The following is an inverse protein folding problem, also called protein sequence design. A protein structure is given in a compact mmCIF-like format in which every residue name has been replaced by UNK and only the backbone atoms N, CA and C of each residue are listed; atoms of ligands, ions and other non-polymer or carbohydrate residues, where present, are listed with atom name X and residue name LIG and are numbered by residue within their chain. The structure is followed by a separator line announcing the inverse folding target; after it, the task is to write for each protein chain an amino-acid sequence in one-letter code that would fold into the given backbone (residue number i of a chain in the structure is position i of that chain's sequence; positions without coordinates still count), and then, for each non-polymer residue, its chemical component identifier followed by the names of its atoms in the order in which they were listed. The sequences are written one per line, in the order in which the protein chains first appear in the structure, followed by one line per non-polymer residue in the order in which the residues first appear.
data_IF_674548254726
#
_entry.id   IF_674548254726
#
_cell.length_a   1.000
_cell.length_b   1.000
_cell.length_c   1.000
_cell.angle_alpha   90.00
_cell.angle_beta   90.00
_cell.angle_gamma   90.00
#
_symmetry.space_group_name_H-M   'P 1'
#
loop_
_entity.id
_entity.type
_entity.pdbx_description
1 polymer ?
#
# COMPACT_ATOMS: atom_id res chain seq x y z
N UNK A 1 41.45 22.21 -10.57
CA UNK A 1 40.30 22.85 -9.52
C UNK A 1 41.43 22.43 -7.95
N UNK A 2 42.05 23.66 -7.19
CA UNK A 2 42.85 23.46 -6.37
C UNK A 2 41.76 23.79 -4.91
N UNK A 3 41.41 22.81 -4.62
CA UNK A 3 40.67 22.83 -3.20
C UNK A 3 41.24 23.85 -2.23
N UNK A 4 40.62 24.99 -1.97
CA UNK A 4 40.78 25.98 -1.05
C UNK A 4 40.75 25.43 0.57
N UNK A 5 42.10 25.15 1.16
CA UNK A 5 42.19 24.41 2.35
C UNK A 5 42.25 25.73 3.01
N UNK A 6 41.15 26.33 3.70
CA UNK A 6 41.13 27.35 4.87
C UNK A 6 41.51 26.76 6.30
N UNK A 7 42.76 26.96 6.47
CA UNK A 7 44.11 27.05 7.44
C UNK A 7 45.16 27.47 7.66
N UNK A 8 45.94 27.62 8.44
CA UNK A 8 47.13 28.21 8.47
C UNK A 8 48.28 27.22 7.87
N UNK A 9 48.74 28.04 6.67
CA UNK A 9 49.98 26.67 5.89
C UNK A 9 50.62 26.48 6.67
N UNK A 10 50.65 25.14 5.97
CA UNK A 10 51.62 24.39 6.66
C UNK A 10 52.79 24.92 6.43
N UNK A 11 53.80 24.19 7.77
CA UNK A 11 55.39 24.93 8.20
C UNK A 11 55.79 23.87 6.80
N UNK A 12 55.64 23.11 6.36
CA UNK A 12 56.16 22.31 5.43
C UNK A 12 55.97 22.14 3.97
N UNK A 13 56.76 21.97 2.68
CA UNK A 13 56.32 21.60 1.63
C UNK A 13 56.06 20.26 1.04
N UNK A 14 55.17 19.80 0.49
CA UNK A 14 54.78 18.34 -0.40
C UNK A 14 56.53 17.72 -0.77
N UNK A 15 56.99 18.70 -1.37
CA UNK A 15 58.32 18.25 -1.67
C UNK A 15 59.47 17.79 -0.86
N UNK A 16 59.62 18.61 0.52
CA UNK A 16 59.80 18.11 1.85
C UNK A 16 59.38 16.78 2.36
N UNK A 17 57.95 16.66 2.37
CA UNK A 17 57.75 15.73 2.73
C UNK A 17 57.77 14.29 1.57
N UNK A 18 57.59 14.92 0.70
CA UNK A 18 58.58 13.72 -0.56
C UNK A 18 59.75 12.66 0.03
N UNK A 19 61.00 13.68 0.12
CA UNK A 19 62.11 13.94 0.83
C UNK A 19 62.36 13.04 1.73
N UNK A 20 61.38 13.26 3.01
CA UNK A 20 61.18 12.84 4.46
C UNK A 20 60.89 11.10 4.31
N UNK A 21 59.68 10.96 3.29
CA UNK A 21 59.67 9.70 2.36
C UNK A 21 60.63 9.24 2.45
N UNK A 22 61.37 9.02 1.06
CA UNK A 22 62.64 9.14 0.87
C UNK A 22 63.54 8.55 1.63
N UNK A 23 63.78 9.36 2.67
CA UNK A 23 64.73 9.60 3.66
C UNK A 23 64.63 8.02 4.32
N UNK A 24 63.35 7.96 5.47
CA UNK A 24 62.89 6.99 5.87
C UNK A 24 62.42 5.86 5.37
N UNK A 25 62.34 5.56 4.28
CA UNK A 25 62.86 3.98 3.38
C UNK A 25 64.06 4.18 3.12
N UNK A 26 64.60 5.08 2.84
CA UNK A 26 66.17 4.66 2.87
C UNK A 26 67.15 4.03 4.21
N UNK A 27 66.58 4.45 5.25
CA UNK A 27 67.09 3.81 6.14
C UNK A 27 65.86 2.52 6.95
N UNK A 28 65.56 2.06 5.74
CA UNK A 28 64.70 0.70 6.07
C UNK A 28 63.36 0.95 7.14
N UNK A 29 63.01 2.15 7.13
CA UNK A 29 61.58 1.92 8.20
C UNK A 29 60.62 2.08 7.09
N UNK A 30 59.39 2.30 8.11
CA UNK A 30 58.14 2.60 7.38
C UNK A 30 57.65 4.44 7.12
N UNK A 31 57.39 4.72 6.52
CA UNK A 31 57.06 6.24 6.04
C UNK A 31 55.56 6.43 6.78
N UNK A 32 55.83 7.11 7.83
CA UNK A 32 54.58 7.12 9.17
C UNK A 32 55.19 8.67 9.06
N UNK A 33 53.82 9.34 9.42
CA UNK A 33 54.20 10.70 9.81
C UNK A 33 54.32 11.21 11.17
N UNK A 34 55.10 10.26 11.97
CA UNK A 34 55.97 10.56 13.16
C UNK A 34 57.07 10.44 12.65
N UNK A 35 57.53 8.75 11.98
CA UNK A 35 58.81 8.79 11.45
C UNK A 35 59.50 9.83 10.30
N UNK A 36 58.24 10.41 9.63
CA UNK A 36 58.38 11.28 7.96
C UNK A 36 58.91 12.30 9.25
N UNK A 37 58.23 13.33 9.96
CA UNK A 37 58.41 13.88 11.21
C UNK A 37 59.76 14.07 11.70
N UNK A 38 60.39 13.27 12.19
CA UNK A 38 61.47 12.89 12.63
C UNK A 38 62.64 13.36 11.87
N UNK A 39 62.69 12.71 10.53
CA UNK A 39 63.78 13.07 9.84
C UNK A 39 63.35 14.05 8.58
N UNK A 40 62.14 14.62 8.76
CA UNK A 40 61.99 15.70 8.29
C UNK A 40 63.07 16.95 9.25
N UNK A 41 62.39 16.86 10.14
CA UNK A 41 63.06 17.87 11.51
C UNK A 41 64.67 17.51 11.78
N UNK A 42 65.17 16.39 11.50
CA UNK A 42 66.36 16.24 11.65
C UNK A 42 67.33 16.42 10.26
N UNK A 43 67.45 16.14 9.27
CA UNK A 43 67.84 16.44 8.47
C UNK A 43 67.33 17.34 7.23
N UNK A 44 66.10 18.17 7.10
CA UNK A 44 65.44 18.96 6.44
C UNK A 44 65.82 20.57 6.82
N UNK A 45 65.44 20.38 8.20
CA UNK A 45 65.36 21.82 9.17
C UNK A 45 64.00 22.18 9.12
N UNK A 46 63.06 21.67 9.37
CA UNK A 46 61.82 22.06 9.10
C UNK A 46 61.21 21.82 10.33
N UNK A 47 59.83 22.94 11.18
CA UNK A 47 60.01 23.21 12.24
C UNK A 47 59.19 22.22 13.07
N UNK A 48 59.99 21.78 14.14
CA UNK A 48 59.35 20.59 14.74
C UNK A 48 58.01 20.71 15.46
N UNK A 49 57.38 21.85 15.55
CA UNK A 49 55.96 22.27 15.98
C UNK A 49 54.68 21.54 14.92
N UNK A 50 55.58 20.92 14.06
CA UNK A 50 54.30 19.82 13.02
C UNK A 50 53.49 18.83 13.72
N UNK A 51 51.74 19.28 13.26
CA UNK A 51 50.97 18.21 13.63
C UNK A 51 51.45 16.83 12.62
N UNK A 52 51.75 15.51 13.91
CA UNK A 52 51.67 14.21 13.10
C UNK A 52 51.07 13.53 11.94
N UNK A 53 49.59 14.56 12.77
CA UNK A 53 48.24 13.81 12.18
C UNK A 53 47.96 14.46 11.14
N UNK A 54 48.12 15.47 10.79
CA UNK A 54 48.02 16.40 9.54
C UNK A 54 48.95 15.74 8.65
N UNK A 55 50.33 15.67 9.09
CA UNK A 55 51.41 14.43 8.14
C UNK A 55 51.20 13.36 7.86
N UNK A 56 51.12 13.04 8.54
CA UNK A 56 50.34 11.34 7.66
C UNK A 56 49.55 11.39 6.99
N UNK A 57 48.34 11.95 7.00
CA UNK A 57 47.33 11.85 5.54
C UNK A 57 48.22 12.27 4.77
N UNK A 58 48.61 13.56 5.15
CA UNK A 58 50.06 13.54 3.65
C UNK A 58 50.63 12.63 3.29
N UNK A 59 51.14 12.12 4.00
CA UNK A 59 52.39 11.12 3.46
C UNK A 59 51.18 10.24 3.04
N UNK A 60 50.13 9.38 3.59
CA UNK A 60 49.31 8.16 3.04
C UNK A 60 49.33 8.84 1.48
N UNK A 61 48.53 9.81 1.15
CA UNK A 61 48.08 10.41 0.11
C UNK A 61 49.13 10.29 -0.68
N UNK A 62 50.45 10.98 -0.23
CA UNK A 62 51.37 10.50 -0.97
C UNK A 62 52.04 9.38 -1.58
N UNK A 63 51.50 8.44 -0.95
CA UNK A 63 52.28 6.83 -0.83
C UNK A 63 51.02 6.51 -1.87
N UNK A 64 49.57 6.41 -1.49
CA UNK A 64 48.75 6.24 -2.41
C UNK A 64 48.88 6.69 -3.81
N UNK A 65 49.68 8.30 -3.99
CA UNK A 65 49.67 8.76 -5.75
C UNK A 65 50.96 8.55 -6.12
N UNK A 66 52.24 8.07 -5.19
CA UNK A 66 53.15 7.16 -5.96
C UNK A 66 52.52 5.36 -6.35
N UNK A 67 51.92 5.04 -5.89
CA UNK A 67 51.37 3.74 -6.24
C UNK A 67 50.50 3.83 -7.14
N UNK A 68 49.96 4.42 -7.26
CA UNK A 68 49.07 5.03 -8.86
C UNK A 68 49.43 4.91 -9.77
N UNK A 69 50.67 5.91 -9.63
CA UNK A 69 51.55 6.11 -10.93
C UNK A 69 52.71 5.11 -11.07
N UNK A 70 53.25 4.19 -9.94
CA UNK A 70 53.69 3.11 -10.15
C UNK A 70 52.23 1.90 -10.95
N UNK A 71 51.21 1.76 -10.64
CA UNK A 71 50.72 1.18 -11.52
C UNK A 71 50.25 1.40 -12.49
N UNK A 72 49.86 2.85 -13.14
CA UNK A 72 49.89 3.19 -14.49
C UNK A 72 51.22 3.17 -15.03
N UNK A 73 52.49 3.21 -14.63
CA UNK A 73 53.68 2.72 -15.60
C UNK A 73 53.67 1.05 -15.97
N UNK A 74 53.32 0.67 -14.87
CA UNK A 74 53.24 -0.95 -15.06
C UNK A 74 52.43 -1.13 -16.24
N UNK A 75 51.11 -0.86 -16.35
CA UNK A 75 49.99 -1.06 -17.31
C UNK A 75 50.56 -0.56 -18.42
N UNK A 76 51.42 0.73 -18.56
CA UNK A 76 51.91 1.60 -20.16
C UNK A 76 52.66 0.73 -20.36
N UNK A 77 53.81 -0.05 -19.53
CA UNK A 77 55.20 -0.56 -19.98
C UNK A 77 54.52 -2.56 -20.51
N UNK A 78 52.86 -2.50 -20.49
CA UNK A 78 52.54 -3.96 -21.07
C UNK A 78 52.44 -3.46 -22.81
N UNK A 79 52.69 -4.92 -23.27
CA UNK A 79 52.24 -4.82 -24.61
C UNK A 79 51.21 -4.50 -25.47
N UNK A 80 51.39 -3.83 -26.65
CA UNK A 80 50.11 -3.37 -26.92
C UNK A 80 49.43 -4.00 -27.26
N UNK A 81 49.12 -5.45 -27.97
CA UNK A 81 48.76 -6.55 -28.12
C UNK A 81 48.04 -7.34 -26.20
N UNK A 82 48.53 -6.94 -25.38
CA UNK A 82 47.71 -7.42 -24.13
C UNK A 82 46.83 -6.55 -23.90
N UNK A 83 46.89 -4.69 -24.05
CA UNK A 83 46.15 -4.25 -23.77
C UNK A 83 44.82 -4.00 -24.52
N UNK A 84 45.24 -4.22 -25.71
CA UNK A 84 44.11 -4.75 -26.82
C UNK A 84 43.56 -5.58 -26.90
N UNK A 85 44.18 -7.04 -26.38
CA UNK A 85 42.94 -8.01 -25.67
C UNK A 85 42.52 -7.82 -24.93
N UNK A 86 42.86 -7.12 -23.62
CA UNK A 86 42.39 -6.52 -22.31
C UNK A 86 40.74 -5.91 -22.74
N UNK A 87 41.19 -4.78 -23.72
CA UNK A 87 39.70 -3.96 -24.04
C UNK A 87 38.87 -4.48 -24.92
N UNK A 88 39.21 -6.04 -25.85
CA UNK A 88 38.30 -6.86 -26.31
C UNK A 88 37.74 -7.61 -25.50
N UNK A 89 38.09 -8.29 -24.52
CA UNK A 89 37.56 -9.54 -23.40
C UNK A 89 36.83 -8.64 -22.89
N UNK A 90 36.68 -6.98 -22.49
CA UNK A 90 35.85 -6.07 -21.83
C UNK A 90 34.69 -5.88 -22.29
N UNK A 91 35.00 -5.49 -23.86
CA UNK A 91 34.00 -5.04 -24.44
C UNK A 91 33.34 -6.28 -24.65
N UNK A 92 33.57 -7.97 -25.07
CA UNK A 92 32.94 -8.79 -25.40
C UNK A 92 32.03 -9.24 -24.08
N UNK A 93 32.58 -9.12 -22.73
CA UNK A 93 32.00 -9.49 -21.55
C UNK A 93 31.06 -8.58 -21.14
N UNK A 94 31.62 -7.19 -21.28
CA UNK A 94 30.11 -6.14 -21.22
C UNK A 94 28.67 -6.06 -21.85
N UNK A 95 29.17 -6.67 -23.33
CA UNK A 95 28.05 -6.87 -24.51
C UNK A 95 27.41 -7.95 -23.78
N UNK A 96 27.72 -9.42 -23.48
CA UNK A 96 26.95 -10.75 -23.13
C UNK A 96 26.43 -10.12 -22.01
N UNK A 97 26.99 -9.47 -20.82
CA UNK A 97 26.49 -9.04 -19.61
C UNK A 97 24.69 -8.18 -19.93
N UNK A 98 25.22 -7.10 -20.76
CA UNK A 98 24.25 -6.14 -21.67
C UNK A 98 22.49 -7.01 -22.33
N UNK A 99 23.22 -8.20 -23.01
CA UNK A 99 22.30 -8.84 -23.76
C UNK A 99 21.51 -10.03 -22.97
N UNK A 100 21.91 -10.37 -21.92
CA UNK A 100 21.58 -11.23 -20.85
C UNK A 100 20.54 -10.32 -20.13
N UNK A 101 21.08 -9.44 -19.26
CA UNK A 101 20.27 -8.57 -18.81
C UNK A 101 18.59 -8.15 -19.67
N UNK A 102 19.38 -7.60 -21.14
CA UNK A 102 18.24 -7.31 -21.75
C UNK A 102 17.29 -8.51 -21.82
N UNK A 103 17.34 -9.70 -21.96
CA UNK A 103 16.54 -11.00 -22.24
C UNK A 103 15.87 -11.05 -20.97
N UNK A 104 16.64 -11.06 -19.62
CA UNK A 104 15.72 -10.80 -18.18
C UNK A 104 14.65 -9.95 -18.20
N UNK A 105 15.03 -8.98 -18.91
CA UNK A 105 14.49 -7.39 -18.53
C UNK A 105 12.77 -8.07 -19.28
N UNK A 106 13.40 -8.19 -20.57
CA UNK A 106 12.39 -8.56 -21.55
C UNK A 106 11.24 -9.81 -20.90
N UNK A 107 11.75 -10.81 -20.44
CA UNK A 107 11.17 -11.51 -19.38
C UNK A 107 9.94 -11.69 -18.55
N UNK A 108 10.57 -10.62 -17.60
CA UNK A 108 10.20 -9.90 -16.58
C UNK A 108 8.75 -8.88 -17.23
N UNK A 109 9.19 -8.00 -18.26
CA UNK A 109 7.70 -6.81 -19.07
C UNK A 109 6.93 -8.18 -19.51
N UNK A 110 7.48 -9.80 -20.35
CA UNK A 110 6.42 -10.48 -20.84
C UNK A 110 5.13 -11.11 -19.75
N UNK A 111 6.20 -11.06 -17.89
CA UNK A 111 5.09 -11.81 -17.30
C UNK A 111 4.69 -10.73 -16.58
N UNK A 112 5.02 -9.47 -16.05
CA UNK A 112 4.04 -8.20 -15.74
C UNK A 112 2.88 -7.96 -16.68
N UNK A 113 2.83 -7.91 -18.23
CA UNK A 113 1.93 -7.57 -18.63
C UNK A 113 1.23 -8.64 -18.93
N UNK A 114 1.52 -9.96 -18.71
CA UNK A 114 0.49 -11.46 -18.58
C UNK A 114 -0.35 -11.18 -17.27
N UNK A 115 0.38 -10.60 -15.77
CA UNK A 115 -0.37 -10.31 -14.85
C UNK A 115 -1.10 -9.13 -15.10
N UNK A 116 -1.50 -8.54 -15.69
CA UNK A 116 -1.93 -6.78 -15.88
C UNK A 116 -2.78 -7.41 -16.34
N UNK A 117 -2.68 -8.36 -17.38
CA UNK A 117 -4.08 -8.55 -18.17
C UNK A 117 -4.96 -9.57 -17.87
N UNK A 118 -4.29 -10.63 -16.56
CA UNK A 118 -5.32 -11.45 -15.96
C UNK A 118 -5.75 -10.24 -14.65
N UNK A 119 -5.36 -9.72 -14.39
CA UNK A 119 -5.85 -8.77 -13.17
C UNK A 119 -6.89 -7.74 -14.35
N UNK A 120 -6.56 -6.98 -14.99
CA UNK A 120 -7.81 -6.27 -15.90
C UNK A 120 -8.99 -7.24 -16.26
N UNK A 121 -9.10 -8.48 -16.83
CA UNK A 121 -10.02 -9.33 -16.69
C UNK A 121 -10.71 -10.05 -15.35
N UNK A 122 -10.53 -10.23 -14.42
CA UNK A 122 -10.29 -10.47 -13.03
C UNK A 122 -11.67 -8.81 -12.90
N UNK A 123 -11.06 -7.79 -12.86
CA UNK A 123 -11.39 -6.34 -12.05
C UNK A 123 -12.75 -6.35 -13.23
N UNK A 124 -12.71 -6.68 -14.51
CA UNK A 124 -13.53 -6.67 -15.28
C UNK A 124 -14.64 -7.57 -15.28
N UNK A 125 -14.71 -9.10 -14.90
CA UNK A 125 -15.43 -9.90 -14.34
C UNK A 125 -16.33 -9.49 -13.06
N UNK A 126 -15.33 -8.76 -11.69
CA UNK A 126 -16.01 -8.70 -10.67
C UNK A 126 -16.96 -7.41 -10.41
N UNK A 127 -16.80 -6.50 -12.13
CA UNK A 127 -17.16 -5.15 -12.51
C UNK A 127 -19.19 -5.66 -12.68
N UNK A 128 -19.15 -6.72 -13.29
CA UNK A 128 -20.05 -7.31 -13.89
C UNK A 128 -21.14 -7.80 -13.09
N UNK A 129 -20.29 -8.33 -11.89
CA UNK A 129 -20.96 -9.08 -11.15
C UNK A 129 -21.62 -8.03 -9.84
N UNK A 130 -20.93 -7.45 -9.67
CA UNK A 130 -21.56 -6.53 -8.99
C UNK A 130 -22.97 -5.64 -9.75
N UNK A 131 -22.46 -5.35 -11.00
CA UNK A 131 -23.86 -4.85 -11.64
C UNK A 131 -25.33 -5.59 -11.26
N UNK A 132 -24.66 -7.09 -11.59
CA UNK A 132 -25.81 -8.21 -11.31
C UNK A 132 -26.54 -8.46 -10.13
N UNK A 133 -25.44 -7.83 -9.28
CA UNK A 133 -25.74 -7.93 -7.75
C UNK A 133 -26.87 -6.44 -7.30
N UNK A 134 -26.75 -5.33 -8.18
CA UNK A 134 -27.19 -4.29 -7.43
C UNK A 134 -28.87 -4.39 -8.51
N UNK A 135 -28.67 -4.85 -9.47
CA UNK A 135 -29.82 -4.89 -10.50
C UNK A 135 -31.06 -6.14 -9.30
N UNK A 136 -30.67 -7.39 -8.85
CA UNK A 136 -31.04 -7.80 -8.17
C UNK A 136 -31.53 -7.12 -6.91
N UNK A 137 -31.05 -6.47 -6.24
CA UNK A 137 -31.18 -5.64 -5.32
C UNK A 137 -32.66 -4.69 -5.19
N UNK A 138 -31.93 -3.87 -6.90
CA UNK A 138 -33.44 -3.28 -6.94
C UNK A 138 -34.29 -3.87 -7.08
N UNK A 139 -33.91 -4.89 -7.75
CA UNK A 139 -36.05 -5.79 -8.04
C UNK A 139 -36.23 -6.29 -6.61
N UNK A 140 -35.98 -6.64 -5.64
CA UNK A 140 -36.09 -7.14 -4.78
C UNK A 140 -36.56 -6.23 -3.92
N UNK A 141 -35.90 -4.89 -3.96
CA UNK A 141 -36.94 -3.61 -3.19
C UNK A 141 -38.36 -3.57 -3.90
N UNK A 142 -38.60 -3.58 -5.08
CA UNK A 142 -39.63 -2.76 -6.06
C UNK A 142 -40.33 -4.22 -5.41
N UNK A 143 -40.05 -5.59 -5.70
CA UNK A 143 -41.08 -6.76 -4.66
C UNK A 143 -41.39 -6.70 -3.51
N UNK A 144 -40.59 -6.14 -2.66
CA UNK A 144 -40.71 -6.13 -1.30
C UNK A 144 -41.76 -4.64 -1.03
N UNK A 145 -41.77 -3.87 -1.94
CA UNK A 145 -42.25 -2.55 -2.28
C UNK A 145 -43.98 -2.89 -2.07
N UNK A 146 -43.95 -3.76 -3.30
CA UNK A 146 -44.96 -4.16 -3.69
C UNK A 146 -46.03 -4.88 -2.88
N UNK A 147 -44.93 -5.82 -2.06
CA UNK A 147 -45.73 -6.85 -1.30
C UNK A 147 -46.36 -5.92 0.06
N UNK A 148 -45.68 -4.93 0.57
CA UNK A 148 -45.80 -3.74 1.67
C UNK A 148 -47.00 -3.17 0.88
N UNK A 149 -47.51 -3.12 -0.11
CA UNK A 149 -48.32 -2.09 -0.37
C UNK A 149 -49.41 -3.48 -0.17
N UNK A 150 -49.28 -4.18 -1.10
CA UNK A 150 -50.43 -5.54 -0.55
C UNK A 150 -50.93 -5.83 0.36
N UNK A 151 -50.19 -6.13 1.61
CA UNK A 151 -50.35 -5.99 3.14
C UNK A 151 -51.32 -4.89 3.85
N UNK A 152 -50.92 -3.71 3.34
CA UNK A 152 -51.70 -2.45 3.67
C UNK A 152 -53.19 -2.53 3.23
N UNK A 153 -53.01 -2.71 1.98
CA UNK A 153 -54.86 -3.08 1.32
C UNK A 153 -54.97 -4.46 2.12
N UNK A 154 -54.74 -4.88 2.20
CA UNK A 154 -55.24 -6.53 2.99
C UNK A 154 -55.56 -6.40 4.72
N UNK A 155 -54.76 -5.24 4.99
CA UNK A 155 -55.20 -5.00 6.42
C UNK A 155 -56.44 -3.86 6.13
N UNK A 156 -56.42 -3.29 5.50
CA UNK A 156 -58.04 -2.18 5.98
C UNK A 156 -59.21 -3.16 5.19
N UNK A 157 -58.88 -3.81 4.09
CA UNK A 157 -59.99 -4.93 3.59
C UNK A 157 -61.04 -5.63 4.83
N UNK A 158 -59.63 -6.75 5.69
CA UNK A 158 -59.61 -6.74 6.99
C UNK A 158 -60.58 -6.34 7.86
N UNK A 159 -60.10 -4.88 8.45
CA UNK A 159 -60.53 -3.92 9.16
C UNK A 159 -61.96 -3.45 8.61
N UNK A 160 -62.58 -3.43 7.45
CA UNK A 160 -63.58 -3.23 6.92
C UNK A 160 -64.86 -4.00 7.08
N UNK A 161 -63.89 -5.31 7.04
CA UNK A 161 -64.65 -6.32 7.22
C UNK A 161 -65.26 -6.88 8.24
N UNK A 162 -64.42 -6.60 9.78
CA UNK A 162 -64.43 -6.61 11.02
C UNK A 162 -65.67 -5.60 11.29
N UNK A 163 -65.67 -4.89 10.49
CA UNK A 163 -66.71 -3.44 10.79
C UNK A 163 -68.14 -3.55 10.38
N UNK A 164 -67.43 -3.90 9.34
CA UNK A 164 -69.38 -4.82 8.36
C UNK A 164 -69.85 -6.01 9.32
N UNK A 165 -69.49 -6.81 10.24
CA UNK A 165 -69.49 -7.95 10.54
C UNK A 165 -70.03 -7.82 12.07
N UNK A 166 -69.28 -6.63 13.05
CA UNK A 166 -69.92 -6.07 13.89
C UNK A 166 -70.77 -5.31 14.19
N UNK A 167 -71.08 -4.36 12.76
CA UNK A 167 -72.72 -3.81 12.35
C UNK A 167 -73.87 -5.14 12.42
N UNK A 168 -73.32 -6.15 11.56
CA UNK A 168 -73.98 -7.26 11.08
C UNK A 168 -74.71 -7.87 12.42
N UNK A 169 -73.43 -7.74 13.57
CA UNK A 169 -73.79 -8.51 14.89
C UNK A 169 -74.76 -7.90 16.10
N UNK A 170 -74.38 -6.52 15.51
CA UNK A 170 -75.33 -5.34 16.51
C UNK A 170 -77.03 -5.70 15.55
N UNK A 171 -77.11 -5.50 14.47
CA UNK A 171 -78.45 -5.90 14.11
C UNK A 171 -79.34 -6.62 13.84
N UNK A 172 -78.49 -8.47 14.67
CA UNK A 172 -78.93 -9.43 14.47
C UNK A 172 -79.47 -9.46 16.24
N UNK A 173 -79.07 -8.82 17.01
CA UNK A 173 -79.24 -8.42 18.71
C UNK A 173 -80.21 -7.59 18.62
N UNK A 174 -80.17 -6.76 17.74
CA UNK A 174 -81.46 -5.79 18.04
C UNK A 174 -83.45 -6.19 17.48
N UNK A 175 -82.87 -7.80 16.42
CA UNK A 175 -83.78 -8.09 15.51
C UNK A 175 -84.47 -9.08 16.86
N UNK A 176 -83.35 -10.05 17.44
CA UNK A 176 -83.76 -10.91 18.55
C UNK A 176 -84.10 -10.25 19.58
N UNK A 177 -83.86 -8.96 19.97
CA UNK A 177 -84.83 -8.15 21.04
C UNK A 177 -86.38 -8.01 20.34
N UNK A 178 -86.78 -7.29 19.50
CA UNK A 178 -87.61 -6.95 18.80
C UNK A 178 -88.88 -8.57 18.40
N UNK A 179 -88.29 -9.55 18.38
CA UNK A 179 -88.64 -11.16 17.96
C UNK A 179 -88.79 -11.46 19.57
N UNK A 180 -88.16 -11.37 20.87
CA UNK A 180 -88.52 -11.40 22.32
C UNK A 180 -89.58 -10.56 22.90
N UNK A 181 -89.40 -9.91 22.45
CA UNK A 181 -90.78 -8.53 22.90
C UNK A 181 -92.34 -8.95 22.14
N UNK A 182 -91.99 -9.32 20.67
CA UNK A 182 -93.04 -9.76 20.39
C UNK A 182 -93.51 -11.02 20.64
N UNK A 183 -92.46 -11.83 21.14
CA UNK A 183 -92.80 -12.62 21.78
C UNK A 183 -93.68 -13.05 23.05
N UNK A 184 -93.03 -12.17 23.98
CA UNK A 184 -93.69 -11.72 25.05
C UNK A 184 -95.33 -11.21 24.73
N UNK A 185 -95.23 -10.49 23.85
CA UNK A 185 -96.88 -9.58 24.20
C UNK A 185 -97.97 -10.28 23.51
N UNK A 186 -97.06 -11.31 22.73
CA UNK A 186 -97.87 -12.58 21.94
C UNK A 186 -98.67 -13.43 23.38
N UNK A 187 -97.75 -13.50 24.12
CA UNK A 187 -97.96 -14.49 25.51
C UNK A 187 -99.24 -13.80 26.38
N UNK A 188 -98.63 -12.17 26.44
CA UNK A 188 -99.74 -11.81 27.65
C UNK A 188 -101.00 -11.50 26.81
N UNK A 189 -100.60 -11.53 25.53
CA UNK A 189 -102.22 -11.59 25.24
C UNK A 189 -103.03 -12.46 25.43
N UNK A 190 -102.32 -13.73 24.70
CA UNK A 190 -102.85 -15.15 25.49
C UNK A 190 -103.26 -15.11 26.86
N UNK A 191 -102.63 -14.50 27.68
CA UNK A 191 -103.19 -15.07 29.35
C UNK A 191 -104.13 -13.83 29.38
N UNK A 192 -104.16 -12.71 28.70
CA UNK A 192 -105.25 -11.66 28.88
C UNK A 192 -106.80 -12.59 27.97
N UNK A 193 -106.96 -13.03 26.93
CA UNK A 193 -107.42 -13.65 26.70
C UNK A 193 -107.86 -15.41 27.54
N UNK A 194 -107.06 -16.10 27.94
CA UNK A 194 -107.08 -16.61 29.32
C UNK A 194 -108.16 -16.51 30.10
N UNK A 195 -107.69 -15.27 31.31
CA UNK A 195 -108.06 -14.99 32.03
C UNK A 195 -109.28 -14.03 32.01
N UNK A 196 -110.44 -13.98 30.70
CA UNK A 196 -111.49 -13.78 30.79
C UNK A 196 -112.51 -14.65 31.50
N UNK A 197 -112.98 -14.53 32.69
CA UNK A 197 -114.00 -15.19 33.36
C UNK A 197 -114.90 -15.70 32.65
N UNK A 198 -115.23 -17.04 32.92
CA UNK A 198 -116.40 -17.56 32.24
C UNK A 198 -117.26 -16.95 33.52
N UNK A 199 -117.92 -16.06 32.77
CA UNK A 199 -119.19 -15.47 33.45
C UNK A 199 -120.18 -16.49 32.17
N UNK A 200 -120.50 -17.65 32.81
CA UNK A 200 -121.44 -18.48 32.38
C UNK A 200 -122.51 -18.43 33.84
N UNK A 201 -123.83 -18.57 33.67
CA UNK A 201 -125.28 -18.40 34.24
C UNK A 201 -125.10 -19.26 35.20
#
# INVERSE_FOLDING_TARGET
MTEKRTGRPPKYTEAQVLKGIELVEQAGGAPTGDTVKKTMCAQLGVPGGINAQSLDKEVERLLEERQHQRRERQVAALPEVSRAAVKEIGAMVETAVLHHLGQELEGLRTIAGKRVAAQNIDLSNQRVQIRDLLSKIDHLAEEIADLGHAKVEGEEQLTKAQAENAALKARIADLEKEQDFRSQMLAVMKETLEQRPEVAD
#
